data_IF_624909259960
#
_entry.id   IF_624909259960
#
_cell.length_a   1.000
_cell.length_b   1.000
_cell.length_c   1.000
_cell.angle_alpha   90.00
_cell.angle_beta   90.00
_cell.angle_gamma   90.00
#
_symmetry.space_group_name_H-M   'P 1'
#
loop_
_entity.id
_entity.type
_entity.pdbx_description
1 polymer ?
#
# COMPACT_ATOMS: atom_id res chain seq x y z
N UNK A 1 1.55 -2.00 -10.19
CA UNK A 1 2.14 -2.79 -10.34
C UNK A 1 0.84 -3.81 -9.55
N UNK A 2 1.29 -4.47 -10.67
CA UNK A 2 0.03 -5.85 -10.47
C UNK A 2 0.87 -7.06 -9.96
N UNK A 3 0.20 -7.69 -8.83
CA UNK A 3 0.43 -8.83 -8.05
C UNK A 3 0.58 -10.04 -9.04
N UNK A 4 1.58 -11.16 -9.08
CA UNK A 4 1.31 -12.64 -9.14
C UNK A 4 1.07 -13.46 -8.44
N UNK A 5 0.53 -14.66 -8.19
CA UNK A 5 0.33 -15.69 -7.13
C UNK A 5 1.93 -15.93 -6.50
N UNK A 6 2.07 -16.16 -5.07
CA UNK A 6 3.14 -16.55 -4.95
C UNK A 6 2.86 -17.89 -5.25
N UNK A 7 3.54 -18.69 -6.32
CA UNK A 7 3.80 -20.49 -6.19
C UNK A 7 4.78 -21.15 -5.22
N UNK A 8 5.60 -20.34 -5.51
CA UNK A 8 6.76 -21.14 -4.52
C UNK A 8 7.78 -19.99 -3.54
N UNK A 9 8.26 -20.31 -2.79
CA UNK A 9 8.74 -19.59 -1.91
C UNK A 9 10.61 -19.52 -2.38
N UNK A 10 11.07 -18.18 -2.77
CA UNK A 10 11.88 -17.62 -3.25
C UNK A 10 13.46 -17.99 -2.65
N UNK A 11 14.21 -18.89 -3.10
CA UNK A 11 15.53 -18.53 -2.07
C UNK A 11 16.28 -17.38 -1.53
N UNK A 12 16.16 -16.51 -1.55
CA UNK A 12 16.11 -15.25 -0.67
C UNK A 12 15.16 -14.85 -0.06
N UNK A 13 14.07 -15.20 -0.02
CA UNK A 13 12.92 -14.57 0.44
C UNK A 13 13.36 -14.02 1.94
N UNK A 14 13.85 -14.81 3.19
CA UNK A 14 14.43 -14.06 4.46
C UNK A 14 14.72 -12.84 3.92
N UNK A 15 16.07 -12.35 2.72
CA UNK A 15 16.54 -11.19 2.87
C UNK A 15 15.96 -10.31 1.97
N UNK A 16 15.63 -10.99 0.78
CA UNK A 16 15.29 -9.82 -0.33
C UNK A 16 13.91 -9.36 -0.34
N UNK A 17 13.21 -9.99 0.43
CA UNK A 17 11.55 -9.22 0.53
C UNK A 17 11.10 -9.06 1.24
N UNK A 18 9.81 -8.22 1.58
CA UNK A 18 8.55 -7.32 2.32
C UNK A 18 7.84 -7.87 2.13
N UNK A 19 6.91 -8.15 3.36
CA UNK A 19 5.77 -8.42 3.38
C UNK A 19 5.07 -7.20 3.83
N UNK A 20 3.70 -7.01 2.90
CA UNK A 20 2.97 -6.22 3.03
C UNK A 20 1.07 -6.46 3.22
N UNK A 21 0.41 -5.95 4.56
CA UNK A 21 -0.96 -6.58 4.91
C UNK A 21 -1.43 -5.35 3.99
N UNK A 22 -2.76 -5.81 3.27
CA UNK A 22 -3.40 -5.18 2.29
C UNK A 22 -5.06 -5.40 2.83
N UNK A 23 -5.12 -4.67 3.41
CA UNK A 23 -6.73 -4.60 3.67
C UNK A 23 -7.82 -4.44 2.89
N UNK A 24 -9.07 -4.62 2.79
CA UNK A 24 -10.12 -5.14 2.23
C UNK A 24 -10.66 -3.44 1.73
N UNK A 25 -10.58 -3.07 0.38
CA UNK A 25 -10.79 -1.80 -0.36
C UNK A 25 -11.04 -1.68 -1.89
N UNK A 26 -11.23 -0.73 -1.99
CA UNK A 26 -10.96 -0.46 -3.25
C UNK A 26 -9.57 -0.01 -3.98
N UNK A 27 -9.30 -0.70 -4.96
CA UNK A 27 -7.42 -0.40 -5.43
C UNK A 27 -8.13 0.92 -6.21
N UNK A 28 -7.00 1.69 -6.11
CA UNK A 28 -6.97 3.04 -6.79
C UNK A 28 -5.81 3.39 -6.85
N UNK A 29 -5.30 4.74 -7.64
CA UNK A 29 -4.32 5.76 -8.09
C UNK A 29 -5.04 6.82 -7.63
N UNK A 30 -4.13 7.30 -6.62
CA UNK A 30 -4.47 8.74 -5.81
C UNK A 30 -3.27 9.50 -6.61
N UNK A 31 -3.99 10.93 -7.26
CA UNK A 31 -3.20 11.64 -7.94
C UNK A 31 -3.76 13.19 -7.66
N UNK A 32 -2.36 13.66 -6.66
CA UNK A 32 -2.62 15.48 -6.68
C UNK A 32 -2.31 16.07 -6.84
N UNK A 33 -2.57 17.34 -8.02
CA UNK A 33 -2.20 18.31 -8.58
C UNK A 33 -3.04 19.80 -8.79
N UNK A 34 -2.50 20.44 -8.98
CA UNK A 34 -3.21 21.88 -9.26
C UNK A 34 -4.02 22.43 -7.59
N UNK A 35 -3.80 22.09 -6.34
CA UNK A 35 -4.61 22.40 -5.64
C UNK A 35 -5.95 21.18 -5.47
N UNK A 36 -6.24 20.34 -6.34
CA UNK A 36 -6.86 19.09 -5.67
C UNK A 36 -6.44 17.67 -5.73
N UNK A 37 -6.80 16.77 -5.15
CA UNK A 37 -6.62 15.41 -5.63
C UNK A 37 -7.77 14.68 -6.01
N UNK A 38 -7.28 13.80 -6.67
CA UNK A 38 -8.47 12.51 -7.33
C UNK A 38 -8.18 10.95 -7.37
N UNK A 39 -8.73 10.28 -6.99
CA UNK A 39 -8.55 9.50 -6.89
C UNK A 39 -9.25 8.26 -8.18
N UNK A 40 -8.60 7.36 -8.51
CA UNK A 40 -9.20 6.51 -9.92
C UNK A 40 -8.83 5.01 -10.05
N UNK A 41 -9.63 4.48 -10.12
CA UNK A 41 -9.72 3.10 -10.61
C UNK A 41 -8.33 2.33 -11.65
N UNK A 42 -8.48 1.25 -11.93
CA UNK A 42 -7.60 0.74 -12.76
C UNK A 42 -8.15 1.05 -14.12
N UNK A 43 -9.53 0.97 -14.67
CA UNK A 43 -10.11 1.61 -15.52
C UNK A 43 -9.66 2.91 -15.82
N UNK A 44 -9.07 3.71 -14.84
CA UNK A 44 -9.19 5.07 -14.94
C UNK A 44 -10.67 5.64 -14.65
N UNK A 45 -11.68 4.84 -14.45
CA UNK A 45 -12.77 5.75 -13.81
C UNK A 45 -12.39 6.65 -12.07
N UNK A 46 -12.98 7.36 -12.41
CA UNK A 46 -12.85 8.49 -10.97
C UNK A 46 -13.66 8.15 -9.85
N UNK A 47 -13.11 7.69 -9.20
CA UNK A 47 -14.49 7.57 -7.62
C UNK A 47 -14.36 8.25 -7.04
N UNK A 48 -13.01 9.47 -6.84
CA UNK A 48 -13.67 11.15 -6.25
C UNK A 48 -12.43 12.14 -6.48
N UNK A 49 -12.48 13.01 -6.02
CA UNK A 49 -12.12 14.65 -6.36
C UNK A 49 -12.42 15.38 -5.32
N UNK A 50 -11.25 15.69 -4.57
CA UNK A 50 -11.27 15.72 -3.00
C UNK A 50 -9.68 17.01 -2.66
N UNK A 51 -9.95 17.40 -1.63
CA UNK A 51 -8.48 18.13 -0.90
C UNK A 51 -8.02 16.90 -0.24
N UNK A 52 -6.27 17.36 -0.20
CA UNK A 52 -5.64 16.48 0.61
C UNK A 52 -4.63 17.02 0.86
N UNK A 53 -4.02 16.78 2.22
CA UNK A 53 -2.64 18.19 2.54
C UNK A 53 -1.21 17.46 1.98
N UNK A 54 -1.49 16.00 0.74
CA UNK A 54 -0.46 15.37 0.12
C UNK A 54 -0.39 16.85 -1.27
N UNK A 55 1.21 16.99 -1.70
CA UNK A 55 1.80 17.87 -2.06
C UNK A 55 1.34 18.32 -3.50
N UNK A 56 0.62 18.97 -3.75
CA UNK A 56 -0.31 19.34 -4.79
C UNK A 56 -1.62 19.61 -4.50
N UNK A 57 -2.64 18.71 -3.20
CA UNK A 57 -3.66 18.27 -2.90
C UNK A 57 -4.51 19.54 -2.67
N UNK A 58 -4.08 20.72 -2.32
CA UNK A 58 -4.70 21.32 -1.52
C UNK A 58 -4.31 22.75 -2.32
N UNK A 59 -4.86 23.71 -2.60
CA UNK A 59 -4.78 25.10 -3.03
C UNK A 59 -4.36 26.02 -2.08
N UNK A 60 -3.98 25.69 -0.61
CA UNK A 60 -3.28 26.36 0.08
C UNK A 60 -1.81 26.07 0.31
N UNK A 61 -1.37 24.45 -0.23
CA UNK A 61 -0.17 24.38 -0.72
C UNK A 61 0.59 25.42 -1.04
N UNK A 62 1.75 25.24 -0.88
CA UNK A 62 2.84 25.95 -1.31
C UNK A 62 3.26 25.69 -2.53
N UNK A 63 3.09 24.31 -2.36
CA UNK A 63 4.00 23.45 -3.85
C UNK A 63 2.51 23.03 -4.09
N UNK A 64 1.62 23.71 -4.43
CA UNK A 64 0.64 23.74 -5.69
C UNK A 64 1.07 23.20 -7.29
N UNK A 65 1.92 23.56 -7.78
CA UNK A 65 2.03 23.29 -8.55
C UNK A 65 2.74 21.88 -9.17
N UNK A 66 3.52 21.28 -7.71
CA UNK A 66 3.84 19.74 -8.05
C UNK A 66 2.78 19.36 -7.98
N UNK A 67 3.19 17.89 -8.25
CA UNK A 67 2.00 16.18 -8.25
C UNK A 67 2.52 15.24 -7.19
N UNK A 68 1.94 14.91 -6.83
CA UNK A 68 2.19 13.65 -6.26
C UNK A 68 1.33 12.66 -6.87
N UNK A 69 1.80 11.14 -7.22
CA UNK A 69 1.12 9.76 -7.22
C UNK A 69 1.59 8.60 -6.35
N UNK A 70 0.18 8.36 -5.97
CA UNK A 70 0.47 7.17 -4.81
C UNK A 70 -0.55 6.02 -5.47
N UNK A 71 -0.36 4.40 -4.60
CA UNK A 71 -0.76 3.69 -5.24
C UNK A 71 -1.32 3.24 -3.93
N UNK A 72 -3.09 3.15 -3.35
CA UNK A 72 -3.20 2.91 -2.73
C UNK A 72 -4.70 2.15 -2.53
N UNK A 73 -4.78 1.69 -1.51
CA UNK A 73 -6.66 0.96 -1.34
C UNK A 73 -7.51 1.90 0.19
N UNK A 74 -8.45 2.44 -0.89
CA UNK A 74 -9.51 2.94 -0.13
C UNK A 74 -10.70 1.81 0.59
N UNK A 75 -10.96 2.55 1.82
CA UNK A 75 -11.48 2.11 2.74
C UNK A 75 -12.84 3.13 2.88
N UNK A 76 -13.92 2.81 2.73
CA UNK A 76 -14.48 4.25 2.44
C UNK A 76 -15.47 3.97 3.81
N UNK A 77 -15.51 2.89 4.94
CA UNK A 77 -16.36 2.92 5.72
C UNK A 77 -15.63 3.75 6.69
N UNK A 78 -14.14 3.71 6.82
CA UNK A 78 -12.86 4.09 7.67
C UNK A 78 -12.87 5.88 6.92
N UNK A 79 -13.04 5.97 5.89
CA UNK A 79 -12.49 7.26 4.66
C UNK A 79 -11.43 7.55 4.57
N UNK A 80 -10.45 6.49 4.34
CA UNK A 80 -9.30 5.98 4.66
C UNK A 80 -8.17 5.92 3.60
N UNK A 81 -7.79 6.46 2.72
CA UNK A 81 -7.20 5.55 1.86
C UNK A 81 -5.26 5.17 2.37
N UNK A 82 -5.17 3.70 2.70
CA UNK A 82 -4.30 3.45 2.99
C UNK A 82 -2.93 2.99 1.44
N UNK A 83 -2.02 3.68 1.75
CA UNK A 83 -0.82 3.98 0.97
C UNK A 83 -0.20 2.85 0.55
N UNK A 84 -0.19 1.92 -0.02
CA UNK A 84 0.19 0.57 -1.10
C UNK A 84 1.53 1.15 -1.18
N UNK A 85 1.73 2.25 -2.21
CA UNK A 85 3.29 2.56 -2.25
C UNK A 85 3.17 3.82 -3.03
N UNK A 86 4.78 4.70 -3.46
CA UNK A 86 4.91 5.99 -3.86
C UNK A 86 5.43 5.48 -5.27
N UNK A 87 5.00 6.37 -6.56
CA UNK A 87 5.06 6.53 -7.56
C UNK A 87 6.26 8.23 -7.68
N UNK A 88 5.70 9.00 -7.56
CA UNK A 88 6.01 10.35 -7.65
C UNK A 88 5.45 10.90 -5.99
N UNK A 89 6.20 12.11 -5.24
CA UNK A 89 5.96 12.60 -4.51
C UNK A 89 6.82 14.08 -4.74
N UNK A 90 5.53 15.39 -4.57
CA UNK A 90 6.21 16.94 -5.34
C UNK A 90 7.06 17.09 -6.36
N UNK A 91 6.62 16.03 -7.12
CA UNK A 91 7.43 16.31 -8.55
C UNK A 91 8.44 15.33 -8.37
N UNK A 92 8.69 14.74 -7.94
CA UNK A 92 10.35 13.43 -7.49
C UNK A 92 9.64 12.47 -7.94
N UNK A 93 9.64 11.88 -9.21
CA UNK A 93 9.59 10.31 -9.21
C UNK A 93 10.64 9.46 -8.79
N UNK A 94 10.04 7.97 -8.37
CA UNK A 94 10.59 7.50 -7.81
C UNK A 94 10.19 6.01 -8.41
N UNK A 95 9.72 5.57 -9.92
CA UNK A 95 9.54 4.72 -10.37
C UNK A 95 10.57 3.56 -10.88
N UNK A 96 11.80 4.38 -10.62
CA UNK A 96 13.57 3.89 -10.86
C UNK A 96 14.05 3.81 -9.29
N UNK A 97 13.39 3.91 -8.72
CA UNK A 97 14.00 3.46 -6.84
C UNK A 97 13.34 2.15 -6.84
N UNK A 98 13.73 1.20 -5.48
CA UNK A 98 14.41 -0.02 -5.21
C UNK A 98 13.06 0.06 -4.28
N UNK A 99 11.82 -0.98 -4.29
CA UNK A 99 11.11 -1.17 -2.98
C UNK A 99 10.98 -0.79 -2.20
N UNK A 100 12.36 -1.16 -1.63
CA UNK A 100 12.84 -0.72 0.13
C UNK A 100 12.77 0.52 0.71
N UNK A 101 13.18 1.44 -0.49
CA UNK A 101 13.66 2.90 -0.45
C UNK A 101 12.22 3.37 -0.77
N UNK A 102 11.38 2.99 -1.38
CA UNK A 102 9.90 3.10 -1.79
C UNK A 102 9.32 3.47 -0.43
N UNK A 103 9.17 2.48 0.13
CA UNK A 103 8.81 1.93 1.32
C UNK A 103 9.25 3.13 2.77
N UNK A 104 10.89 2.79 2.79
CA UNK A 104 11.06 4.06 3.77
C UNK A 104 10.47 5.20 3.84
N UNK A 105 10.75 5.83 2.53
CA UNK A 105 10.75 7.19 1.93
C UNK A 105 9.00 7.45 2.32
N UNK A 106 8.07 6.97 1.69
CA UNK A 106 6.38 7.30 2.22
C UNK A 106 6.58 7.16 3.55
N UNK A 107 6.87 6.44 4.34
CA UNK A 107 6.67 6.38 6.21
C UNK A 107 7.23 7.79 6.39
N UNK A 108 8.60 8.03 5.97
CA UNK A 108 9.45 8.96 6.36
C UNK A 108 8.36 10.34 5.79
N UNK A 109 7.86 10.55 4.56
CA UNK A 109 6.70 11.53 3.88
C UNK A 109 5.54 11.95 5.18
N UNK A 110 4.92 10.76 5.11
CA UNK A 110 3.83 10.74 6.38
C UNK A 110 3.93 11.22 7.67
N UNK A 111 5.14 11.15 7.94
CA UNK A 111 5.31 11.74 9.40
C UNK A 111 5.93 13.14 9.65
N UNK A 112 6.49 13.81 8.53
CA UNK A 112 6.81 14.96 8.06
C UNK A 112 5.67 16.04 8.00
N UNK A 113 4.60 15.48 7.15
CA UNK A 113 3.46 15.92 7.35
C UNK A 113 1.99 15.67 7.93
N UNK A 114 1.04 16.17 8.41
CA UNK A 114 -0.36 15.41 8.92
C UNK A 114 -1.12 14.86 7.68
N UNK A 115 -1.16 13.99 7.24
CA UNK A 115 -2.36 13.15 6.40
C UNK A 115 -3.19 12.77 6.99
N UNK A 116 -3.72 12.33 8.42
CA UNK A 116 -4.14 11.68 8.88
C UNK A 116 -5.13 12.28 9.67
N UNK A 117 -4.84 13.44 10.00
CA UNK A 117 -6.00 14.54 11.04
C UNK A 117 -7.17 14.68 9.54
N UNK A 118 -8.27 14.76 9.68
CA UNK A 118 -9.84 14.71 8.36
C UNK A 118 -10.08 16.46 9.07
N UNK A 119 -9.96 17.34 7.69
CA UNK A 119 -10.32 18.49 7.83
C UNK A 119 -11.52 19.07 6.47
N UNK A 120 -11.35 20.13 6.31
CA UNK A 120 -12.26 20.49 5.08
C UNK A 120 -10.90 20.66 4.02
N UNK A 121 -9.83 20.90 4.21
CA UNK A 121 -8.60 20.36 3.08
C UNK A 121 -7.76 19.50 3.36
N UNK A 122 -8.22 18.53 4.28
CA UNK A 122 -7.70 17.40 4.19
C UNK A 122 -8.83 15.99 4.37
N UNK A 123 -9.83 16.13 3.19
CA UNK A 123 -11.07 15.07 3.41
C UNK A 123 -10.48 13.85 3.49
N UNK A 124 -9.82 12.79 3.53
CA UNK A 124 -9.16 11.49 3.64
C UNK A 124 -8.50 11.72 4.35
N UNK A 125 -8.06 10.63 4.99
CA UNK A 125 -6.72 9.98 6.45
C UNK A 125 -5.96 9.75 5.17
N UNK A 126 -4.72 9.33 5.10
CA UNK A 126 -3.90 8.69 3.98
C UNK A 126 -2.42 7.73 5.38
N UNK A 127 -2.96 6.55 5.38
CA UNK A 127 -1.80 6.05 5.66
C UNK A 127 -1.10 4.92 5.28
N UNK A 128 0.00 4.79 5.41
CA UNK A 128 0.73 3.85 4.73
C UNK A 128 0.46 2.23 5.28
N UNK A 129 0.55 1.51 4.68
CA UNK A 129 0.64 0.17 5.15
C UNK A 129 1.85 -0.32 5.81
N UNK A 130 1.26 -1.18 7.10
CA UNK A 130 2.65 -1.78 7.64
C UNK A 130 3.04 -3.15 6.67
N UNK A 131 4.30 -2.90 7.01
CA UNK A 131 5.48 -3.35 5.94
C UNK A 131 5.99 -4.69 7.11
N UNK A 132 6.97 -5.24 6.80
CA UNK A 132 7.63 -6.59 7.68
C UNK A 132 8.15 -7.01 6.70
N UNK A 133 9.49 -7.36 7.13
CA UNK A 133 10.96 -8.00 6.40
C UNK A 133 10.25 -9.19 6.19
N UNK A 134 10.46 -10.36 5.69
CA UNK A 134 10.49 -11.93 5.39
C UNK A 134 11.09 -12.53 6.33
N UNK A 135 11.80 -12.27 7.23
CA UNK A 135 12.41 -12.97 8.49
C UNK A 135 11.56 -13.75 9.12
N UNK A 136 11.70 -15.24 9.08
CA UNK A 136 10.90 -15.99 9.98
C UNK A 136 9.55 -15.68 10.94
N UNK A 137 10.46 -15.26 11.63
CA UNK A 137 9.95 -15.09 13.08
C UNK A 137 8.94 -13.61 12.98
N UNK A 138 9.94 -12.75 12.06
CA UNK A 138 9.15 -11.51 12.09
C UNK A 138 7.55 -11.87 11.54
N UNK A 139 7.92 -12.54 10.20
CA UNK A 139 6.38 -12.82 8.99
C UNK A 139 5.41 -13.86 10.29
N UNK A 140 5.67 -14.65 11.06
CA UNK A 140 4.94 -15.37 11.45
C UNK A 140 4.14 -14.45 12.51
N UNK A 141 5.11 -13.51 13.39
CA UNK A 141 4.39 -12.73 14.39
C UNK A 141 3.62 -11.24 13.65
N UNK A 142 3.96 -11.31 12.53
CA UNK A 142 3.10 -10.08 11.57
C UNK A 142 1.98 -11.02 10.95
N UNK A 143 1.89 -11.68 10.64
CA UNK A 143 0.90 -12.79 9.81
C UNK A 143 -0.39 -12.75 11.16
N UNK A 144 0.20 -13.20 12.07
CA UNK A 144 -0.76 -13.57 13.05
C UNK A 144 -1.29 -12.55 14.02
N UNK A 145 -0.46 -11.26 13.86
CA UNK A 145 -1.60 -10.12 14.37
C UNK A 145 -2.49 -9.77 14.22
N UNK A 146 -3.24 -9.33 14.45
CA UNK A 146 -4.78 -8.85 14.79
C UNK A 146 -4.83 -7.32 14.53
N UNK A 147 -4.91 -6.88 13.21
CA UNK A 147 -4.86 -5.70 12.82
C UNK A 147 -6.21 -5.17 13.14
N UNK A 148 -6.23 -4.31 14.38
CA UNK A 148 -7.82 -4.09 15.11
C UNK A 148 -7.60 -2.23 14.30
N UNK A 149 -6.28 -1.83 13.24
CA UNK A 149 -6.91 -1.09 12.83
C UNK A 149 -6.87 -0.83 11.38
N UNK A 150 -6.93 -1.90 10.82
CA UNK A 150 -6.85 -2.59 9.18
C UNK A 150 -8.30 -3.14 9.35
N UNK A 151 -9.04 -4.10 10.22
CA UNK A 151 -10.56 -4.81 10.60
C UNK A 151 -11.21 -3.58 10.59
N UNK A 152 -11.57 -3.07 10.28
CA UNK A 152 -12.72 -2.03 10.28
C UNK A 152 -13.86 -2.91 8.87
N UNK A 153 -15.00 -3.10 10.01
CA UNK A 153 -15.93 -4.81 9.05
C UNK A 153 -16.28 -3.65 8.40
N UNK A 154 -16.59 -3.98 7.04
CA UNK A 154 -17.19 -4.00 5.68
C UNK A 154 -18.41 -4.42 5.62
N UNK A 155 -19.23 -4.13 5.68
CA UNK A 155 -20.56 -4.25 6.27
C UNK A 155 -21.52 -3.86 5.07
N UNK A 156 -21.59 -3.05 4.09
CA UNK A 156 -22.13 -2.20 2.64
C UNK A 156 -21.76 -2.22 2.02
N UNK A 157 -21.06 -2.46 0.92
CA UNK A 157 -20.37 -2.26 -0.47
C UNK A 157 -21.49 -2.81 -1.47
N UNK A 158 -21.73 -2.11 -2.29
CA UNK A 158 -22.56 -2.56 -3.40
C UNK A 158 -21.65 -2.65 -4.25
N UNK A 159 -20.99 -4.08 -4.80
CA UNK A 159 -20.06 -4.11 -5.71
C UNK A 159 -19.04 -5.21 -5.51
N UNK A 160 -18.12 -5.88 -6.50
CA UNK A 160 -17.24 -6.77 -6.04
C UNK A 160 -16.33 -6.42 -5.06
N UNK A 161 -16.73 -6.17 -3.96
CA UNK A 161 -15.45 -5.54 -3.50
C UNK A 161 -15.83 -6.52 -1.58
N UNK A 162 -14.66 -7.37 -1.93
CA UNK A 162 -14.08 -7.77 -0.50
C UNK A 162 -13.25 -8.61 -0.74
N UNK A 163 -12.10 -8.79 -1.96
CA UNK A 163 -10.53 -9.77 -1.91
C UNK A 163 -10.24 -10.37 -0.85
N UNK A 164 -10.21 -10.96 -0.27
CA UNK A 164 -9.84 -11.82 1.01
C UNK A 164 -9.08 -11.11 1.96
N UNK A 165 -8.03 -10.51 3.08
CA UNK A 165 -7.31 -9.76 3.35
C UNK A 165 -6.10 -10.28 2.86
N UNK A 166 -5.37 -9.88 1.72
CA UNK A 166 -4.11 -10.11 1.11
C UNK A 166 -2.46 -10.10 1.79
N UNK A 167 -1.67 -10.38 1.59
CA UNK A 167 -0.65 -10.44 1.92
C UNK A 167 0.48 -9.90 0.51
N UNK A 168 0.83 -8.96 0.39
CA UNK A 168 2.06 -8.29 -0.81
C UNK A 168 3.16 -9.18 -0.15
N UNK A 169 4.16 -9.77 -1.13
CA UNK A 169 5.42 -9.51 -1.06
C UNK A 169 6.07 -9.27 -2.32
N UNK A 170 7.04 -8.25 -2.04
CA UNK A 170 7.81 -6.95 -2.74
C UNK A 170 9.45 -7.73 -2.72
N UNK A 171 9.80 -8.14 -3.53
CA UNK A 171 11.39 -7.56 -4.01
C UNK A 171 11.72 -6.67 -3.80
N UNK A 172 13.03 -6.57 -2.85
CA UNK A 172 13.35 -5.38 -2.01
C UNK A 172 14.18 -4.64 -2.97
N UNK A 173 14.64 -4.86 -4.42
CA UNK A 173 15.08 -4.39 -5.52
C UNK A 173 14.21 -4.15 -6.45
N UNK A 174 13.18 -4.23 -6.69
CA UNK A 174 12.12 -4.45 -7.04
C UNK A 174 12.02 -2.28 -7.50
N UNK A 175 11.59 -2.21 -8.90
CA UNK A 175 11.55 -0.89 -9.50
C UNK A 175 9.64 -1.24 -8.98
N UNK A 176 9.13 -0.02 -9.62
CA UNK A 176 7.63 0.25 -9.70
C UNK A 176 7.33 0.19 -11.16
N UNK A 177 7.33 -1.05 -11.78
CA UNK A 177 6.64 -0.90 -13.44
C UNK A 177 5.15 -1.18 -13.23
N UNK A 178 4.49 -0.83 -14.11
CA UNK A 178 3.21 -0.81 -15.08
C UNK A 178 3.26 -2.36 -15.21
N UNK A 179 1.84 -2.95 -15.23
CA UNK A 179 1.38 -4.04 -15.25
C UNK A 179 1.60 -5.18 -14.58
N UNK A 180 1.72 -6.78 -14.93
CA UNK A 180 1.98 -8.21 -13.70
C UNK A 180 3.57 -7.94 -13.58
N UNK A 181 3.96 -8.56 -12.63
CA UNK A 181 5.76 -8.57 -12.45
C UNK A 181 5.48 -9.75 -10.97
N UNK A 182 6.49 -11.04 -11.36
CA UNK A 182 6.73 -11.89 -10.55
C UNK A 182 7.79 -11.25 -9.53
N UNK A 183 8.15 -10.22 -9.38
CA UNK A 183 8.63 -9.20 -8.21
C UNK A 183 8.16 -8.70 -7.11
N UNK A 184 6.71 -8.36 -7.45
CA UNK A 184 5.61 -8.43 -6.46
C UNK A 184 4.51 -9.25 -6.74
N UNK A 185 4.10 -10.63 -5.34
CA UNK A 185 3.85 -11.56 -5.59
C UNK A 185 2.48 -11.55 -4.55
N UNK A 186 1.34 -12.41 -4.54
CA UNK A 186 0.20 -11.99 -3.79
C UNK A 186 -0.16 -13.77 -2.82
N UNK A 187 -0.62 -13.51 -1.58
CA UNK A 187 -1.55 -14.65 -0.74
C UNK A 187 -2.47 -14.08 -0.31
N UNK A 188 -3.13 -14.87 -0.30
CA UNK A 188 -4.68 -14.76 1.08
C UNK A 188 -4.01 -15.13 2.30
N UNK A 189 -3.98 -14.13 3.51
CA UNK A 189 -3.73 -14.71 4.77
C UNK A 189 -3.59 -15.89 5.20
N UNK A 190 -4.80 -17.33 4.87
CA UNK A 190 -4.80 -18.49 5.35
C UNK A 190 -3.70 -19.32 4.49
N UNK A 191 -3.37 -18.75 2.97
CA UNK A 191 -2.72 -19.59 2.08
C UNK A 191 -1.43 -18.78 2.66
N UNK A 192 -0.82 -18.17 3.12
CA UNK A 192 0.38 -17.41 3.50
C UNK A 192 0.80 -18.35 4.97
N UNK A 193 -0.46 -18.56 5.45
CA UNK A 193 0.12 -19.23 6.82
C UNK A 193 0.00 -20.69 6.95
N UNK A 194 -0.43 -21.03 5.25
CA UNK A 194 -0.22 -22.77 4.98
C UNK A 194 1.09 -22.55 4.50
N UNK A 195 1.52 -22.03 3.22
CA UNK A 195 2.72 -21.80 2.41
C UNK A 195 3.83 -21.52 3.40
N UNK A 196 3.77 -20.51 4.43
CA UNK A 196 5.15 -20.52 5.09
C UNK A 196 5.10 -21.07 6.63
N UNK A 197 3.94 -22.05 6.78
CA UNK A 197 4.66 -22.81 7.76
C UNK A 197 5.93 -24.01 7.83
N UNK A 198 5.63 -24.22 6.88
CA UNK A 198 7.29 -25.10 6.66
C UNK A 198 8.67 -24.27 6.30
N UNK A 199 8.24 -23.44 5.54
CA UNK A 199 9.41 -22.42 5.59
C UNK A 199 9.67 -21.53 6.67
N UNK A 200 8.90 -21.52 8.12
CA UNK A 200 9.43 -21.20 9.22
C UNK A 200 9.45 -21.99 9.86
N UNK A 201 9.30 -23.00 10.38
CA UNK A 201 9.65 -24.76 11.01
C UNK A 201 11.20 -25.15 10.45
N UNK A 202 11.01 -24.93 9.46
CA UNK A 202 12.76 -25.30 9.03
C UNK A 202 14.16 -24.48 9.41
N UNK A 203 14.09 -23.35 10.17
CA UNK A 203 14.80 -22.22 10.67
C UNK A 203 15.09 -22.26 11.78
N UNK A 204 14.22 -23.12 12.35
CA UNK A 204 14.67 -23.09 13.95
C UNK A 204 15.70 -23.98 14.04
N UNK A 205 16.55 -24.64 13.76
CA UNK A 205 17.97 -25.57 13.64
C UNK A 205 19.02 -24.67 13.46
#
# INVERSE_FOLDING_TARGET
MISEKLMEIPEDFQTNWISVKVPDGIPCLVISYNGKTVSRRDDGTIIETFYSNIPGGNPLSRDFQNYSILDCMYCEEVNTYYIKDIMCWKGYPTYDCEAEFRFFWIQTKVNEIDLKTCNRYNQHSFIPLPACYCQPNELIQFLNANDDNLTSHCENIIGPIKPPSTILFYNKESHYILGSTPLCCHLTIDEAKTLLKDYCSTMEI
#
